data_IF_554727002147
#
_entry.id   IF_554727002147
#
_cell.length_a   1.000
_cell.length_b   1.000
_cell.length_c   1.000
_cell.angle_alpha   90.00
_cell.angle_beta   90.00
_cell.angle_gamma   90.00
#
_symmetry.space_group_name_H-M   'P 1'
#
loop_
_entity.id
_entity.type
_entity.pdbx_description
1 polymer ?
#
# COMPACT_ATOMS: atom_id res chain seq x y z
N UNK A 1 21.27 -5.71 -9.12
CA UNK A 1 20.07 -6.08 -7.95
C UNK A 1 20.61 -4.58 -6.99
N UNK A 2 20.58 -3.56 -7.61
CA UNK A 2 21.05 -2.29 -6.72
C UNK A 2 20.16 -1.11 -7.38
N UNK A 3 19.46 -0.53 -6.95
CA UNK A 3 18.59 0.86 -7.44
C UNK A 3 17.48 0.87 -7.03
N UNK A 4 16.46 0.10 -6.07
CA UNK A 4 15.28 0.07 -5.82
C UNK A 4 15.63 0.63 -4.48
N UNK A 5 16.40 1.30 -3.87
CA UNK A 5 16.93 2.09 -2.62
C UNK A 5 16.39 3.63 -2.42
N UNK A 6 16.75 3.79 -4.10
CA UNK A 6 16.94 5.58 -4.22
C UNK A 6 15.06 6.31 -3.95
N UNK A 7 14.26 5.64 -4.64
CA UNK A 7 13.09 6.73 -4.54
C UNK A 7 12.59 7.26 -3.17
N UNK A 8 12.90 6.01 -2.24
CA UNK A 8 11.94 6.05 -0.86
C UNK A 8 12.89 6.98 0.22
N UNK A 9 14.27 7.26 0.03
CA UNK A 9 14.49 7.84 0.86
C UNK A 9 14.30 9.87 0.92
N UNK A 10 13.87 10.10 -0.21
CA UNK A 10 13.18 11.28 -0.34
C UNK A 10 11.71 11.91 -0.06
N UNK A 11 11.29 10.83 0.49
CA UNK A 11 9.47 11.51 1.00
C UNK A 11 9.89 12.26 2.34
N UNK A 12 10.35 13.46 2.25
CA UNK A 12 9.97 14.59 3.20
C UNK A 12 8.04 14.28 3.69
N UNK A 13 8.05 13.60 4.78
CA UNK A 13 6.66 13.67 5.31
C UNK A 13 5.86 14.96 5.36
N UNK A 14 6.36 15.93 5.91
CA UNK A 14 5.42 17.25 5.66
C UNK A 14 5.37 18.14 4.35
N UNK A 15 6.55 18.05 3.57
CA UNK A 15 5.61 19.06 2.26
C UNK A 15 4.79 17.84 1.66
N UNK A 16 5.27 16.21 1.50
CA UNK A 16 3.84 15.07 0.87
C UNK A 16 2.55 15.59 1.58
N UNK A 17 2.68 16.13 2.98
CA UNK A 17 1.05 15.71 3.74
C UNK A 17 0.59 17.21 3.30
N UNK A 18 1.25 18.16 2.91
CA UNK A 18 1.01 19.48 2.74
C UNK A 18 0.22 19.35 0.94
N UNK A 19 0.58 18.60 0.32
CA UNK A 19 0.26 17.95 -1.53
C UNK A 19 -0.53 17.23 -1.56
N UNK A 20 -0.68 16.63 -0.58
CA UNK A 20 -1.83 15.46 -0.39
C UNK A 20 -3.35 16.34 -0.06
N UNK A 21 -3.23 17.04 0.48
CA UNK A 21 -4.74 17.49 1.10
C UNK A 21 -5.55 18.30 0.28
N UNK A 22 -4.64 18.70 -0.95
CA UNK A 22 -5.39 19.59 -1.84
C UNK A 22 -5.73 19.50 -3.45
N UNK A 23 -5.91 17.72 -3.80
CA UNK A 23 -6.25 17.68 -5.17
C UNK A 23 -7.04 15.97 -4.38
N UNK A 24 -8.64 16.28 -4.23
CA UNK A 24 -9.12 14.96 -4.06
C UNK A 24 -9.79 14.41 -5.45
N UNK A 25 -9.18 14.99 -6.47
CA UNK A 25 -9.66 14.58 -7.64
C UNK A 25 -9.44 13.05 -7.66
N UNK A 26 -10.86 12.20 -8.28
CA UNK A 26 -10.87 10.82 -8.69
C UNK A 26 -9.98 10.78 -10.34
N UNK A 27 -8.77 10.39 -10.26
CA UNK A 27 -8.49 10.95 -11.68
C UNK A 27 -9.39 10.03 -12.77
N UNK A 28 -9.24 10.11 -13.84
CA UNK A 28 -9.84 9.26 -14.66
C UNK A 28 -9.13 7.73 -16.15
N UNK A 29 -9.79 7.01 -16.11
CA UNK A 29 -8.95 6.16 -16.99
C UNK A 29 -7.67 6.33 -17.54
N UNK A 30 -8.05 7.44 -18.43
CA UNK A 30 -6.77 7.96 -19.48
C UNK A 30 -5.50 8.86 -18.74
N UNK A 31 -5.87 9.81 -17.59
CA UNK A 31 -5.27 10.18 -17.13
C UNK A 31 -4.31 9.10 -16.19
N UNK A 32 -4.94 8.49 -15.82
CA UNK A 32 -4.87 7.48 -14.34
C UNK A 32 -3.26 6.56 -15.29
N UNK A 33 -3.63 6.15 -16.76
CA UNK A 33 -2.70 5.51 -17.42
C UNK A 33 -1.24 6.65 -18.52
N UNK A 34 -1.58 7.61 -18.58
CA UNK A 34 -1.15 8.60 -19.21
C UNK A 34 0.29 8.68 -17.97
N UNK A 35 -0.33 8.78 -16.77
CA UNK A 35 0.26 9.44 -16.15
C UNK A 35 1.18 7.96 -15.35
N UNK A 36 1.24 7.08 -15.10
CA UNK A 36 1.85 5.14 -15.00
C UNK A 36 2.32 5.49 -16.65
N UNK A 37 2.38 5.98 -17.44
CA UNK A 37 3.60 5.65 -18.59
C UNK A 37 4.73 6.48 -18.59
N UNK A 38 4.44 7.71 -18.12
CA UNK A 38 5.01 9.07 -17.54
C UNK A 38 6.16 8.39 -16.77
N UNK A 39 5.55 8.01 -15.26
CA UNK A 39 6.45 7.21 -14.67
C UNK A 39 7.12 5.69 -15.07
N UNK A 40 6.76 5.12 -15.74
CA UNK A 40 7.19 3.92 -16.48
C UNK A 40 8.29 3.90 -16.94
N UNK A 41 8.25 4.84 -17.98
CA UNK A 41 9.59 5.42 -19.27
C UNK A 41 10.20 6.20 -18.75
N UNK A 42 9.85 7.62 -18.35
CA UNK A 42 10.42 8.74 -18.27
C UNK A 42 10.94 8.66 -16.70
N UNK A 43 10.63 8.00 -15.57
CA UNK A 43 10.72 8.04 -14.52
C UNK A 43 10.47 9.60 -13.45
N UNK A 44 9.19 10.02 -13.93
CA UNK A 44 8.83 11.44 -13.49
C UNK A 44 7.79 11.27 -12.37
N UNK A 45 8.97 12.00 -11.25
CA UNK A 45 8.54 12.09 -9.60
C UNK A 45 7.48 12.68 -10.04
N UNK A 46 6.80 13.70 -10.88
CA UNK A 46 5.41 14.44 -10.76
C UNK A 46 4.37 13.90 -10.92
N UNK A 47 4.26 13.01 -12.21
CA UNK A 47 3.48 12.04 -12.38
C UNK A 47 3.48 10.53 -11.23
N UNK A 48 4.22 10.33 -10.74
CA UNK A 48 4.25 9.01 -9.66
C UNK A 48 3.66 9.98 -8.53
N UNK A 49 4.25 11.34 -8.02
CA UNK A 49 3.34 11.86 -6.83
C UNK A 49 1.86 12.21 -7.16
N UNK A 50 1.64 12.87 -8.35
CA UNK A 50 -0.60 12.76 -8.64
C UNK A 50 -1.06 11.52 -8.37
N UNK A 51 -0.02 10.25 -8.40
CA UNK A 51 -0.74 8.88 -8.70
C UNK A 51 -1.00 8.30 -7.26
N UNK A 52 -0.13 8.74 -6.52
CA UNK A 52 0.18 8.74 -4.98
C UNK A 52 -0.83 9.30 -4.48
N UNK A 53 -0.94 10.88 -4.69
CA UNK A 53 -2.14 11.52 -4.03
C UNK A 53 -3.41 10.97 -4.19
N UNK A 54 -3.53 10.62 -5.42
CA UNK A 54 -5.20 10.39 -6.23
C UNK A 54 -5.21 8.66 -5.34
N UNK A 55 -4.41 7.99 -4.99
CA UNK A 55 -4.59 6.11 -4.45
C UNK A 55 -4.50 6.11 -2.97
N UNK A 56 -4.15 7.63 -2.28
CA UNK A 56 -3.86 7.79 -0.71
C UNK A 56 -5.16 7.25 0.01
N UNK A 57 -6.29 7.57 -0.38
CA UNK A 57 -7.76 6.97 -0.08
C UNK A 57 -7.31 5.75 0.42
N UNK A 58 -7.52 4.74 -0.81
CA UNK A 58 -7.27 3.02 -0.95
C UNK A 58 -6.10 2.70 0.03
N UNK A 59 -5.12 3.06 0.04
CA UNK A 59 -4.06 2.99 1.06
C UNK A 59 -4.84 2.89 2.60
N UNK A 60 -5.42 4.16 3.17
CA UNK A 60 -6.20 4.34 4.09
C UNK A 60 -7.20 3.08 4.32
N UNK A 61 -8.04 3.37 3.51
CA UNK A 61 -8.99 2.17 3.25
C UNK A 61 -8.69 0.75 3.87
N UNK A 62 -7.78 0.19 3.15
CA UNK A 62 -6.60 -1.17 3.46
C UNK A 62 -5.92 -1.10 4.64
N UNK A 63 -5.58 0.10 5.20
CA UNK A 63 -4.41 -0.29 6.61
C UNK A 63 -5.66 -0.17 7.66
N UNK A 64 -6.99 0.17 7.27
CA UNK A 64 -8.06 0.64 8.97
C UNK A 64 -7.78 -1.17 9.27
N UNK A 65 -8.08 -2.21 8.81
CA UNK A 65 -8.02 -3.35 8.54
C UNK A 65 -6.80 -3.84 9.67
N UNK A 66 -6.05 -3.37 9.51
CA UNK A 66 -4.51 -3.63 10.28
C UNK A 66 -4.24 -3.08 11.72
N UNK A 67 -5.56 -2.02 11.66
CA UNK A 67 -4.62 -1.13 13.22
C UNK A 67 -4.44 -1.68 14.15
N UNK A 68 -5.56 -2.81 14.60
CA UNK A 68 -5.46 -3.64 15.70
C UNK A 68 -4.56 -4.56 15.74
N UNK A 69 -3.34 -4.67 15.30
CA UNK A 69 -1.99 -5.30 15.16
C UNK A 69 -1.20 -5.04 16.46
N UNK A 70 -1.44 -3.49 16.78
CA UNK A 70 -0.57 -2.78 18.08
C UNK A 70 0.50 -1.80 16.83
N UNK A 71 0.43 -2.29 15.41
CA UNK A 71 1.94 -1.40 14.33
C UNK A 71 1.15 0.28 14.46
N UNK A 72 2.22 1.07 14.40
CA UNK A 72 1.35 2.76 14.06
C UNK A 72 0.99 2.55 13.05
N UNK A 73 -0.17 3.61 12.86
CA UNK A 73 -0.88 4.04 11.56
C UNK A 73 0.00 4.63 10.42
N UNK A 74 0.80 5.06 11.47
CA UNK A 74 2.04 6.05 10.21
C UNK A 74 3.02 5.08 9.25
N UNK A 75 3.11 4.17 9.90
CA UNK A 75 4.43 2.94 9.74
C UNK A 75 3.30 2.07 8.71
N UNK A 76 1.71 1.71 8.96
CA UNK A 76 1.75 1.05 8.01
C UNK A 76 0.87 1.69 6.97
N UNK A 77 1.17 2.81 6.91
CA UNK A 77 0.69 4.04 5.53
C UNK A 77 1.82 3.84 4.99
N UNK A 78 2.94 4.40 5.28
CA UNK A 78 4.36 4.47 4.89
C UNK A 78 4.68 2.62 3.67
N UNK A 79 3.96 1.90 4.54
CA UNK A 79 4.37 0.21 3.87
C UNK A 79 3.02 0.52 3.30
N UNK A 80 1.93 0.54 3.20
CA UNK A 80 1.32 0.88 2.36
C UNK A 80 1.61 1.50 1.00
N UNK A 81 1.69 3.18 1.14
CA UNK A 81 2.59 3.59 0.06
C UNK A 81 3.89 2.96 -0.89
N UNK A 82 4.32 2.33 -0.47
CA UNK A 82 5.29 1.44 -0.70
C UNK A 82 4.78 0.11 -1.40
N UNK A 83 4.03 -0.37 -1.03
CA UNK A 83 3.22 -1.17 -1.83
C UNK A 83 2.55 -1.07 -3.08
N UNK A 84 1.93 0.44 -3.05
CA UNK A 84 1.22 1.09 -4.64
C UNK A 84 2.02 1.57 -5.19
N UNK A 85 3.62 1.93 -4.70
CA UNK A 85 4.61 2.64 -5.71
C UNK A 85 5.08 0.64 -6.90
N UNK A 86 5.76 0.30 -5.71
CA UNK A 86 5.39 -1.33 -6.43
C UNK A 86 4.02 -1.97 -7.54
N UNK A 87 3.03 -1.20 -7.24
CA UNK A 87 1.79 -1.65 -7.81
C UNK A 87 1.43 -0.60 -9.36
N UNK A 88 2.21 0.68 -9.55
CA UNK A 88 2.74 1.39 -10.80
C UNK A 88 3.62 0.78 -11.51
N UNK A 89 4.50 0.52 -10.94
CA UNK A 89 6.12 0.16 -11.29
C UNK A 89 5.60 -1.11 -12.33
N UNK A 90 5.06 -2.30 -11.62
CA UNK A 90 4.59 -3.69 -12.27
C UNK A 90 3.09 -3.58 -13.21
N UNK A 91 2.19 -2.31 -12.93
CA UNK A 91 1.15 -2.41 -13.62
C UNK A 91 0.94 -2.31 -15.10
N UNK A 92 0.52 -3.18 -15.65
CA UNK A 92 0.43 -3.64 -17.33
C UNK A 92 -1.23 -3.02 -18.01
N UNK A 93 -0.83 -1.90 -18.45
CA UNK A 93 -1.91 -0.89 -18.84
C UNK A 93 -3.03 -1.85 -19.94
N UNK A 94 -1.91 -3.11 -20.93
CA UNK A 94 -2.52 -3.18 -21.73
C UNK A 94 -3.77 -4.49 -21.44
N UNK A 95 -3.81 -4.87 -19.94
CA UNK A 95 -4.63 -5.64 -19.21
C UNK A 95 -5.89 -4.81 -18.91
N UNK A 96 -6.06 -3.61 -19.14
CA UNK A 96 -7.41 -2.68 -19.31
C UNK A 96 -8.19 -2.70 -18.13
N UNK A 97 -7.20 -2.91 -16.88
CA UNK A 97 -7.96 -2.83 -15.58
C UNK A 97 -7.71 -1.51 -15.07
N UNK A 98 -8.15 -0.70 -13.67
CA UNK A 98 -7.75 0.21 -13.29
C UNK A 98 -6.75 -0.23 -12.08
N UNK A 99 -5.56 0.71 -11.94
CA UNK A 99 -4.80 0.94 -11.56
C UNK A 99 -5.30 -0.01 -9.52
N UNK A 100 -6.45 0.78 -9.21
CA UNK A 100 -7.31 0.61 -7.77
C UNK A 100 -7.08 -0.88 -7.56
N UNK A 101 -7.71 -1.44 -8.55
CA UNK A 101 -8.03 -3.37 -8.60
C UNK A 101 -6.46 -3.53 -8.38
N UNK A 102 -5.48 -3.63 -8.96
CA UNK A 102 -4.20 -4.17 -8.70
C UNK A 102 -3.15 -4.07 -7.65
N UNK A 103 -3.18 -2.74 -7.19
CA UNK A 103 -2.73 -2.00 -6.15
C UNK A 103 -2.54 -2.81 -4.45
N UNK A 104 -4.45 -3.04 -4.67
CA UNK A 104 -5.25 -3.76 -3.51
C UNK A 104 -4.31 -4.70 -3.10
N UNK A 105 -3.71 -5.81 -3.54
CA UNK A 105 -3.10 -7.05 -3.66
C UNK A 105 -1.57 -6.33 -3.57
N UNK A 106 -0.85 -5.43 -3.68
CA UNK A 106 0.46 -4.93 -3.30
C UNK A 106 0.13 -4.12 -1.87
N UNK A 107 -0.47 -3.53 -1.77
CA UNK A 107 -0.82 -2.62 -0.63
C UNK A 107 -1.04 -3.66 0.35
N UNK A 108 -1.78 -4.74 0.31
CA UNK A 108 -2.11 -5.65 1.48
C UNK A 108 -0.82 -6.50 1.87
N UNK A 109 -0.22 -6.94 0.41
CA UNK A 109 0.85 -7.77 0.56
C UNK A 109 1.82 -7.23 1.61
N UNK A 110 1.99 -5.89 1.17
CA UNK A 110 3.24 -4.88 1.94
C UNK A 110 3.46 -4.71 3.23
N UNK A 111 1.84 -4.47 3.54
CA UNK A 111 1.29 -4.60 5.28
C UNK A 111 1.60 -5.36 6.20
N UNK A 112 0.96 -6.62 5.38
CA UNK A 112 0.97 -7.93 5.67
C UNK A 112 2.20 -8.49 5.96
N UNK A 113 3.27 -8.57 5.62
CA UNK A 113 4.86 -8.77 5.60
C UNK A 113 5.26 -7.84 6.67
N UNK A 114 5.09 -5.98 6.89
CA UNK A 114 5.35 -5.74 7.55
C UNK A 114 5.10 -5.88 9.34
N UNK A 115 3.97 -6.67 9.16
CA UNK A 115 3.08 -6.85 10.63
C UNK A 115 3.74 -7.79 10.64
N UNK A 116 3.73 -9.32 10.34
CA UNK A 116 4.42 -10.83 10.42
C UNK A 116 6.06 -10.41 10.62
N UNK A 117 6.84 -9.22 10.57
CA UNK A 117 8.27 -8.52 10.70
C UNK A 117 8.77 -8.39 12.35
N UNK A 118 7.29 -7.41 12.53
CA UNK A 118 7.48 -6.64 13.64
C UNK A 118 6.55 -7.12 14.84
N UNK A 119 5.62 -8.41 14.52
CA UNK A 119 4.70 -8.38 15.58
C UNK A 119 5.27 -9.63 16.47
N UNK A 120 6.47 -10.17 16.05
CA UNK A 120 7.02 -10.66 16.76
C UNK A 120 8.66 -10.94 16.81
N UNK A 121 8.77 -10.92 17.90
CA UNK A 121 10.43 -11.18 18.30
C UNK A 121 10.79 -12.66 17.15
N UNK A 122 9.83 -14.03 17.58
CA UNK A 122 10.02 -15.02 17.30
C UNK A 122 10.13 -15.10 16.06
N UNK A 123 10.74 -15.32 14.29
CA UNK A 123 10.45 -15.30 13.23
C UNK A 123 9.75 -16.35 12.91
N UNK A 124 8.36 -16.35 12.82
CA UNK A 124 7.71 -17.16 12.28
C UNK A 124 7.65 -18.06 10.96
N UNK A 125 7.81 -18.68 10.21
CA UNK A 125 7.76 -18.69 9.09
C UNK A 125 7.04 -17.69 8.10
N UNK A 126 7.69 -17.66 7.06
CA UNK A 126 6.18 -16.82 6.10
C UNK A 126 6.17 -17.38 4.53
N UNK A 127 5.49 -18.81 5.23
CA UNK A 127 5.17 -19.51 3.99
C UNK A 127 3.29 -19.16 3.78
N UNK A 128 2.86 -19.17 2.60
CA UNK A 128 1.94 -18.79 2.03
C UNK A 128 0.57 -19.11 3.68
N UNK A 129 0.48 -20.54 3.67
CA UNK A 129 -0.10 -21.25 4.39
C UNK A 129 0.01 -20.50 5.90
N UNK A 130 1.72 -20.31 6.64
CA UNK A 130 1.33 -19.63 7.73
C UNK A 130 0.83 -18.14 7.74
N UNK A 131 0.78 -17.29 6.98
CA UNK A 131 -0.30 -16.20 6.33
C UNK A 131 -1.55 -16.17 6.97
N UNK A 132 -1.60 -17.09 5.54
CA UNK A 132 -3.71 -17.17 6.13
C UNK A 132 -4.31 -17.62 7.27
N UNK A 133 -2.77 -18.76 8.20
CA UNK A 133 -3.51 -19.21 9.71
C UNK A 133 -3.09 -17.97 10.57
N UNK A 134 -2.50 -16.75 10.41
CA UNK A 134 -2.34 -15.99 11.10
C UNK A 134 -3.73 -14.61 11.07
N UNK A 135 -3.53 -14.23 9.87
CA UNK A 135 -4.75 -13.32 9.70
C UNK A 135 -5.76 -13.79 9.68
N UNK A 136 -6.25 -15.12 9.18
CA UNK A 136 -7.44 -15.91 9.64
C UNK A 136 -7.62 -15.89 11.20
N UNK A 137 -6.80 -16.45 12.43
CA UNK A 137 -6.98 -16.62 13.38
C UNK A 137 -7.66 -15.11 14.11
N UNK A 138 -6.81 -13.92 13.94
CA UNK A 138 -6.91 -13.10 14.20
C UNK A 138 -8.49 -11.92 13.92
N UNK A 139 -8.85 -12.34 13.11
CA UNK A 139 -9.98 -12.26 12.06
C UNK A 139 -11.22 -12.98 13.03
N UNK A 140 -11.15 -14.76 13.43
CA UNK A 140 -12.03 -15.47 14.41
C UNK A 140 -11.80 -15.21 15.46
N UNK A 141 -10.99 -14.39 16.35
CA UNK A 141 -10.90 -13.61 17.60
C UNK A 141 -11.74 -12.60 17.57
N UNK A 142 -11.60 -11.49 16.66
CA UNK A 142 -12.07 -10.32 16.74
C UNK A 142 -13.78 -10.72 17.08
N UNK A 143 -14.05 -11.80 16.05
CA UNK A 143 -15.99 -12.17 15.80
C UNK A 143 -16.25 -12.59 16.90
N UNK A 144 -15.73 -13.58 17.48
CA UNK A 144 -15.87 -14.53 18.98
C UNK A 144 -16.27 -13.04 20.02
N UNK A 145 -15.07 -12.21 20.38
CA UNK A 145 -15.23 -11.23 20.94
C UNK A 145 -15.92 -10.38 21.18
N UNK A 146 -16.78 -10.10 19.58
CA UNK A 146 -17.97 -9.25 19.28
C UNK A 146 -18.95 -9.93 19.69
N UNK A 147 -19.38 -11.39 19.68
CA UNK A 147 -19.87 -12.15 19.92
C UNK A 147 -20.39 -12.47 21.42
N UNK A 148 -19.90 -11.88 21.94
CA UNK A 148 -19.59 -11.98 24.02
C UNK A 148 -19.80 -10.79 24.42
N UNK A 149 -20.29 -10.31 24.08
CA UNK A 149 -20.83 -8.61 24.33
C UNK A 149 -22.43 -8.63 24.31
#
# INVERSE_FOLDING_TARGET
>A
MTDQNYSLKKFNSSAYNALLYRNNESLNKEDEYNLILKWQNDKDEKSLNKLLAAYQKLVNSILRKYLSYGISKEDLFQEGMIGLVYAIDKFDISKGFRLSTYSRWWIKAVIQNYILKNWSVVKTGSTASQKTLFFGFNKLKKQINFSSL
#
